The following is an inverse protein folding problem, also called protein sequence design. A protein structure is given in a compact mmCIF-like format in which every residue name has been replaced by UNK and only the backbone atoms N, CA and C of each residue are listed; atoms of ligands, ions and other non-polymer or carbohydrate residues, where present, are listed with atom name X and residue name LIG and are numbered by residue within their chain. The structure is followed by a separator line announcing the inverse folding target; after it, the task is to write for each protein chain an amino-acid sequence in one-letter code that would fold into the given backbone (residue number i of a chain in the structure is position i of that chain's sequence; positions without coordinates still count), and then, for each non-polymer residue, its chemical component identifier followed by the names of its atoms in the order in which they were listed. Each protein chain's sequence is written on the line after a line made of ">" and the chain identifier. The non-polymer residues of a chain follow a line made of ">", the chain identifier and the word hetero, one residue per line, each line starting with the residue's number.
data_IF_163380597443
#
_entry.id   IF_163380597443
#
_cell.length_a   1.000
_cell.length_b   1.000
_cell.length_c   1.000
_cell.angle_alpha   90.00
_cell.angle_beta   90.00
_cell.angle_gamma   90.00
#
_symmetry.space_group_name_H-M   'P 1'
#
loop_
_entity.id
_entity.type
_entity.pdbx_description
1 polymer ?
#
# COMPACT_ATOMS: atom_id res chain seq x y z
N UNK A 1 -18.92 -28.68 47.44
CA UNK A 1 -18.00 -30.04 47.69
C UNK A 1 -16.19 -30.32 47.37
N UNK A 2 -15.31 -30.48 47.93
CA UNK A 2 -14.40 -30.34 47.37
C UNK A 2 -13.80 -31.84 47.18
N UNK A 3 -12.42 -32.67 47.16
CA UNK A 3 -11.73 -32.87 45.76
C UNK A 3 -11.07 -33.79 45.69
N UNK A 4 -10.05 -33.67 44.70
CA UNK A 4 -8.92 -34.32 44.70
C UNK A 4 -7.95 -34.66 44.09
N UNK A 5 -6.51 -33.95 44.49
CA UNK A 5 -5.52 -34.16 44.20
C UNK A 5 -4.93 -35.00 44.37
N UNK A 6 -3.56 -35.17 43.75
CA UNK A 6 -2.32 -36.00 43.62
C UNK A 6 -2.24 -37.03 42.51
N UNK A 7 -1.09 -36.96 41.97
CA UNK A 7 0.59 -37.11 42.81
C UNK A 7 1.38 -36.80 41.54
N UNK A 8 2.87 -36.59 41.88
CA UNK A 8 4.45 -36.28 41.63
C UNK A 8 5.00 -37.27 40.91
N UNK A 9 4.92 -37.63 40.47
CA UNK A 9 6.51 -38.50 40.69
C UNK A 9 7.54 -37.98 39.51
N UNK A 10 8.84 -37.80 40.21
CA UNK A 10 9.98 -37.58 39.56
C UNK A 10 10.70 -39.12 39.64
N UNK A 11 11.41 -39.57 38.16
CA UNK A 11 12.84 -39.94 38.63
C UNK A 11 13.91 -39.20 37.92
N UNK A 12 14.90 -39.14 38.29
CA UNK A 12 16.12 -38.75 38.09
C UNK A 12 17.20 -40.04 37.76
N UNK A 13 18.38 -40.16 36.89
CA UNK A 13 19.66 -40.80 37.06
C UNK A 13 19.79 -41.42 35.77
N UNK A 14 21.38 -41.10 35.10
CA UNK A 14 21.78 -41.73 34.17
C UNK A 14 22.64 -40.93 33.08
N UNK A 15 23.99 -40.58 33.60
CA UNK A 15 24.58 -39.78 32.92
C UNK A 15 25.94 -40.96 31.88
N UNK A 16 26.06 -41.33 30.69
CA UNK A 16 27.33 -41.35 30.32
C UNK A 16 27.77 -40.94 29.06
N UNK A 17 28.60 -40.28 28.98
CA UNK A 17 29.15 -39.18 27.47
C UNK A 17 30.09 -40.76 27.05
N UNK A 18 29.89 -40.29 25.26
CA UNK A 18 31.14 -40.95 24.47
C UNK A 18 30.71 -40.34 23.20
N UNK A 19 31.40 -39.08 23.01
CA UNK A 19 32.54 -38.92 21.90
C UNK A 19 31.80 -39.19 20.39
N UNK A 20 32.45 -38.47 19.57
CA UNK A 20 32.46 -38.39 18.38
C UNK A 20 31.86 -38.22 16.84
N UNK A 21 32.20 -37.10 16.45
CA UNK A 21 32.46 -36.69 14.94
C UNK A 21 31.30 -36.31 14.03
N UNK A 22 31.14 -35.30 13.62
CA UNK A 22 30.98 -34.65 12.32
C UNK A 22 30.24 -35.29 11.38
N UNK A 23 29.05 -34.13 11.31
CA UNK A 23 28.10 -34.10 10.37
C UNK A 23 27.52 -32.31 10.26
N UNK A 24 28.46 -32.31 9.42
CA UNK A 24 27.69 -30.68 8.78
C UNK A 24 26.64 -30.93 8.10
N UNK A 25 25.36 -30.51 8.54
CA UNK A 25 24.09 -30.11 8.01
C UNK A 25 23.84 -28.75 7.64
N UNK A 26 24.11 -28.14 6.10
CA UNK A 26 23.50 -27.23 5.82
C UNK A 26 21.90 -26.93 6.56
N UNK A 27 22.13 -25.88 7.10
CA UNK A 27 20.84 -25.06 7.48
C UNK A 27 20.64 -23.93 6.69
N UNK A 28 19.91 -25.19 5.52
CA UNK A 28 19.17 -23.97 4.60
C UNK A 28 18.17 -22.94 4.79
N UNK A 29 19.15 -21.67 5.42
CA UNK A 29 18.21 -20.45 5.81
C UNK A 29 17.13 -20.29 4.77
N UNK A 30 15.87 -20.29 4.93
CA UNK A 30 14.79 -20.00 4.17
C UNK A 30 14.55 -18.57 4.44
N UNK A 31 15.26 -17.30 3.76
CA UNK A 31 15.05 -16.49 3.46
C UNK A 31 13.75 -15.86 4.04
N UNK A 32 13.06 -15.51 4.45
CA UNK A 32 11.72 -14.59 4.96
C UNK A 32 12.22 -13.51 3.65
N UNK A 33 11.78 -13.62 2.44
CA UNK A 33 11.90 -12.17 1.65
C UNK A 33 10.63 -11.35 2.36
N UNK A 34 11.20 -10.43 3.19
CA UNK A 34 11.26 -9.13 3.65
C UNK A 34 10.92 -8.59 2.63
N UNK A 35 10.34 -8.19 1.65
CA UNK A 35 10.45 -6.67 0.74
C UNK A 35 10.61 -5.94 1.15
N UNK A 36 12.39 -5.13 0.91
CA UNK A 36 12.90 -4.50 1.58
C UNK A 36 12.50 -3.15 0.11
N UNK A 37 11.44 -2.65 1.37
CA UNK A 37 10.44 -1.24 0.65
C UNK A 37 11.86 -0.32 0.72
N UNK A 38 12.56 0.06 0.01
CA UNK A 38 13.26 1.26 -0.05
C UNK A 38 12.74 2.78 0.24
N UNK A 39 12.84 2.90 1.48
CA UNK A 39 11.86 3.71 2.48
C UNK A 39 12.13 5.09 1.58
N UNK A 40 11.42 5.61 1.08
CA UNK A 40 11.47 6.65 0.07
C UNK A 40 10.59 7.85 0.85
N UNK A 41 11.42 8.62 1.52
CA UNK A 41 10.80 10.04 2.02
C UNK A 41 10.14 11.07 0.70
N UNK A 42 9.14 11.27 1.03
CA UNK A 42 8.42 12.30 -0.04
C UNK A 42 8.53 13.63 0.89
N UNK A 43 9.26 14.60 -0.31
CA UNK A 43 9.08 16.52 -0.17
C UNK A 43 7.79 16.89 0.67
N UNK A 44 7.56 17.44 1.77
CA UNK A 44 6.33 17.47 1.99
C UNK A 44 6.25 18.80 2.09
N UNK A 45 6.88 19.59 1.54
CA UNK A 45 7.01 21.09 0.78
C UNK A 45 6.66 21.23 -0.06
N UNK A 46 6.79 20.31 -1.04
CA UNK A 46 5.49 20.10 -2.59
C UNK A 46 4.90 20.85 -2.36
N UNK A 47 4.32 21.87 -3.15
CA UNK A 47 3.10 22.20 -3.26
C UNK A 47 2.19 21.81 -4.47
N UNK A 48 0.89 21.33 -4.23
CA UNK A 48 0.01 21.08 -4.72
C UNK A 48 -1.25 21.55 -5.06
N UNK A 49 -1.76 21.57 -5.84
CA UNK A 49 -2.90 22.29 -6.42
C UNK A 49 -4.07 21.31 -7.01
N UNK A 50 -5.08 20.75 -6.05
CA UNK A 50 -6.09 19.78 -6.07
C UNK A 50 -7.19 20.38 -7.37
N UNK A 51 -7.57 19.56 -7.81
CA UNK A 51 -8.67 19.81 -9.05
C UNK A 51 -9.14 20.86 -8.68
N UNK A 52 -9.78 20.59 -7.18
CA UNK A 52 -11.01 21.67 -6.94
C UNK A 52 -10.20 22.14 -5.37
N UNK A 53 -9.94 23.50 -5.15
CA UNK A 53 -9.42 23.82 -4.22
C UNK A 53 -8.50 24.53 -4.86
N UNK A 54 -7.57 25.03 -3.41
CA UNK A 54 -6.29 26.40 -3.39
C UNK A 54 -4.83 25.46 -3.23
N UNK A 55 -4.30 25.97 -4.15
CA UNK A 55 -2.50 24.96 -3.73
C UNK A 55 -2.11 24.88 -2.19
N UNK A 56 -1.74 24.01 -1.97
CA UNK A 56 -1.00 23.67 -0.33
C UNK A 56 0.06 23.05 -0.46
N UNK A 57 0.89 23.18 0.61
CA UNK A 57 1.83 22.00 0.64
C UNK A 57 1.21 20.79 0.86
N UNK A 58 1.83 19.40 0.70
CA UNK A 58 1.83 18.12 0.70
C UNK A 58 1.67 17.93 2.24
N UNK A 59 2.79 18.57 3.31
CA UNK A 59 2.31 18.36 4.59
C UNK A 59 0.85 18.85 5.08
N UNK A 60 0.30 19.90 4.58
CA UNK A 60 -0.90 20.45 4.94
C UNK A 60 -2.55 19.62 4.56
N UNK A 61 -1.92 18.86 3.57
CA UNK A 61 -2.97 17.38 3.26
C UNK A 61 -2.85 16.14 4.12
N UNK A 62 -1.83 16.14 4.39
CA UNK A 62 -1.71 14.83 5.93
C UNK A 62 -1.43 15.09 7.31
N UNK A 63 -1.85 16.34 7.45
CA UNK A 63 -1.81 16.81 9.08
C UNK A 63 -2.58 15.83 9.92
N UNK A 64 -3.60 15.72 9.45
CA UNK A 64 -4.51 14.38 10.34
C UNK A 64 -4.70 13.06 10.23
N UNK A 65 -4.72 12.87 8.78
CA UNK A 65 -4.57 11.33 8.07
C UNK A 65 -3.41 11.17 7.44
N UNK A 66 -2.87 10.11 7.34
CA UNK A 66 -2.32 9.31 6.44
C UNK A 66 -2.63 9.24 4.82
N UNK A 67 -2.25 9.37 3.58
CA UNK A 67 -2.54 9.67 2.58
C UNK A 67 -2.75 7.84 1.77
N UNK A 68 -3.86 8.00 1.35
CA UNK A 68 -3.95 6.47 0.58
C UNK A 68 -3.89 7.05 -1.04
N UNK A 69 -3.15 7.28 -2.15
CA UNK A 69 -3.38 7.68 -2.90
C UNK A 69 -3.27 6.33 -4.03
N UNK A 70 -4.17 6.64 -4.96
CA UNK A 70 -4.04 5.82 -6.36
C UNK A 70 -3.63 6.72 -7.32
N UNK A 71 -2.39 6.27 -8.24
CA UNK A 71 -2.05 7.14 -9.23
C UNK A 71 -2.33 6.42 -10.67
N UNK A 72 -2.78 7.05 -11.70
CA UNK A 72 -3.47 6.78 -13.05
C UNK A 72 -2.78 7.76 -13.71
N UNK A 73 -2.57 6.99 -14.87
CA UNK A 73 -1.98 7.97 -15.73
C UNK A 73 -3.56 7.68 -17.24
N UNK A 74 -4.07 8.73 -17.38
CA UNK A 74 -5.44 8.62 -18.64
C UNK A 74 -4.94 8.05 -19.79
N UNK A 75 -3.95 8.24 -20.18
CA UNK A 75 -3.33 8.10 -21.46
C UNK A 75 -2.95 6.63 -21.99
N UNK A 76 -3.04 5.40 -20.57
CA UNK A 76 -2.90 4.79 -20.68
C UNK A 76 -4.03 3.60 -20.74
N UNK A 77 -4.14 2.59 -21.13
CA UNK A 77 -5.23 1.25 -21.01
C UNK A 77 -5.45 0.76 -19.62
N UNK A 78 -3.83 0.30 -19.20
CA UNK A 78 -3.79 -0.09 -17.91
C UNK A 78 -4.03 0.80 -16.89
N UNK A 79 -4.38 1.89 -16.95
CA UNK A 79 -4.52 3.03 -15.62
C UNK A 79 -6.15 2.64 -15.73
N UNK A 80 -7.20 2.65 -17.06
CA UNK A 80 -8.01 2.51 -17.51
C UNK A 80 -8.73 0.95 -16.62
N UNK A 81 -8.27 0.14 -17.26
CA UNK A 81 -8.88 -1.10 -16.45
C UNK A 81 -8.80 -1.50 -15.23
N UNK A 82 -7.93 -1.03 -14.11
CA UNK A 82 -8.64 -0.86 -13.13
C UNK A 82 -9.20 0.50 -12.83
N UNK A 83 -9.95 0.92 -13.20
CA UNK A 83 -10.58 2.33 -12.48
C UNK A 83 -11.71 2.22 -11.46
N UNK A 84 -12.16 0.69 -11.69
CA UNK A 84 -13.89 0.77 -11.32
C UNK A 84 -12.83 -0.16 -9.59
N UNK A 85 -12.40 -0.97 -9.87
CA UNK A 85 -10.69 -1.80 -8.39
C UNK A 85 -10.67 -0.39 -7.27
N UNK A 86 -10.21 0.45 -8.30
CA UNK A 86 -9.30 1.27 -7.58
C UNK A 86 -10.36 2.07 -6.45
N UNK A 87 -11.37 2.67 -7.41
CA UNK A 87 -12.56 3.32 -6.45
C UNK A 87 -13.00 2.23 -5.90
N UNK A 88 -13.51 1.56 -5.89
CA UNK A 88 -13.79 0.73 -4.78
C UNK A 88 -13.14 0.23 -3.21
N UNK A 89 -11.64 0.37 -3.93
CA UNK A 89 -10.29 0.45 -2.35
C UNK A 89 -10.60 1.52 -2.05
N UNK A 90 -10.77 2.32 -2.40
CA UNK A 90 -10.32 4.25 -2.26
C UNK A 90 -11.88 4.20 -1.40
N UNK A 91 -13.52 3.92 -1.72
CA UNK A 91 -14.26 3.58 -0.70
C UNK A 91 -14.81 2.73 -0.09
N UNK A 92 -14.15 2.07 0.14
CA UNK A 92 -13.32 1.20 1.14
C UNK A 92 -13.31 1.68 2.24
N UNK A 93 -11.69 2.37 2.27
CA UNK A 93 -11.29 3.54 3.34
C UNK A 93 -11.89 4.97 3.60
N UNK A 94 -12.84 5.28 2.92
CA UNK A 94 -13.56 6.49 2.91
C UNK A 94 -14.23 6.22 4.41
N UNK A 95 -13.83 7.26 5.85
CA UNK A 95 -14.00 7.50 6.74
C UNK A 95 -13.15 6.24 7.43
N UNK A 96 -12.09 5.51 7.10
CA UNK A 96 -11.44 4.75 8.11
C UNK A 96 -10.20 5.40 8.86
N UNK A 97 -9.90 6.93 9.08
CA UNK A 97 -9.01 7.36 9.02
C UNK A 97 -7.95 7.87 8.33
N UNK A 98 -7.55 7.87 7.41
CA UNK A 98 -7.15 8.36 6.08
C UNK A 98 -7.64 8.78 4.94
N UNK A 99 -7.05 9.29 4.13
CA UNK A 99 -7.43 10.51 3.21
C UNK A 99 -6.51 9.60 2.15
N UNK A 100 -7.97 8.97 1.33
CA UNK A 100 -7.72 8.26 0.09
C UNK A 100 -8.47 9.15 -0.84
N UNK A 101 -7.14 9.50 -2.11
CA UNK A 101 -7.13 10.54 -3.10
C UNK A 101 -7.00 9.63 -4.48
N UNK A 102 -6.98 10.75 -5.40
CA UNK A 102 -6.65 10.80 -7.14
C UNK A 102 -5.27 11.30 -7.13
N UNK A 103 -4.06 10.37 -7.95
CA UNK A 103 -3.43 11.44 -8.34
C UNK A 103 -3.49 11.02 -9.63
N UNK A 104 -3.66 12.00 -10.57
CA UNK A 104 -3.90 11.97 -12.26
C UNK A 104 -2.99 12.23 -13.04
N UNK A 105 -2.27 12.08 -13.80
CA UNK A 105 -1.08 12.48 -14.56
C UNK A 105 -1.28 13.18 -15.96
N UNK A 106 -2.40 14.02 -15.57
CA UNK A 106 -2.56 14.84 -16.65
C UNK A 106 -3.48 16.61 -16.37
N UNK A 107 -3.15 17.35 -17.22
CA UNK A 107 -4.21 18.89 -16.84
C UNK A 107 -5.55 18.25 -16.07
N UNK A 108 -5.65 19.44 -15.19
CA UNK A 108 -7.16 18.98 -14.07
C UNK A 108 -8.07 19.02 -15.06
N UNK A 109 -8.99 19.62 -16.26
CA UNK A 109 -9.67 19.33 -16.72
C UNK A 109 -9.78 17.85 -17.63
N UNK A 110 -9.01 17.45 -17.97
CA UNK A 110 -8.35 16.14 -18.80
C UNK A 110 -8.80 14.99 -17.27
N UNK A 111 -8.37 14.92 -16.25
CA UNK A 111 -8.18 14.79 -14.73
C UNK A 111 -9.90 14.51 -14.56
N UNK A 112 -10.45 15.50 -14.33
CA UNK A 112 -12.11 15.71 -14.47
C UNK A 112 -12.79 15.36 -15.56
N UNK A 113 -12.94 14.98 -17.14
CA UNK A 113 -13.52 14.10 -17.77
C UNK A 113 -12.91 12.67 -17.75
N UNK A 114 -11.63 12.69 -17.68
CA UNK A 114 -11.08 10.96 -17.42
C UNK A 114 -11.87 10.12 -16.00
N UNK A 115 -11.68 10.47 -14.79
CA UNK A 115 -12.44 10.20 -14.04
C UNK A 115 -14.19 10.34 -13.76
N UNK A 116 -14.96 11.15 -14.74
CA UNK A 116 -15.92 11.40 -14.78
C UNK A 116 -16.85 11.95 -13.00
N UNK A 117 -17.79 10.83 -12.57
CA UNK A 117 -18.31 11.00 -11.29
C UNK A 117 -17.32 10.76 -10.37
N UNK A 118 -16.26 10.17 -10.84
CA UNK A 118 -15.46 9.84 -9.29
C UNK A 118 -14.45 11.14 -8.81
N UNK A 119 -14.04 11.80 -9.67
CA UNK A 119 -13.22 12.92 -9.49
C UNK A 119 -14.19 13.78 -8.57
N UNK A 120 -15.13 13.92 -8.01
CA UNK A 120 -15.91 14.11 -6.72
C UNK A 120 -16.37 13.93 -5.67
N UNK A 121 -16.20 12.63 -5.72
CA UNK A 121 -15.70 11.44 -4.62
C UNK A 121 -14.61 11.88 -3.66
N UNK A 122 -13.62 12.20 -3.97
CA UNK A 122 -12.21 11.78 -3.24
C UNK A 122 -11.67 12.69 -3.79
N UNK A 123 -10.27 13.68 -2.81
CA UNK A 123 -9.30 14.58 -2.83
C UNK A 123 -8.72 13.95 -4.67
N UNK A 124 -8.70 15.04 -5.78
CA UNK A 124 -8.19 14.60 -6.58
C UNK A 124 -6.81 15.22 -7.05
N UNK A 125 -5.59 15.04 -6.84
CA UNK A 125 -4.55 15.62 -7.82
C UNK A 125 -4.87 15.78 -9.57
N UNK A 126 -4.25 16.97 -10.10
CA UNK A 126 -3.51 16.52 -11.50
C UNK A 126 -2.36 16.94 -10.93
N UNK A 127 -1.25 16.12 -12.03
CA UNK A 127 0.14 15.72 -12.02
C UNK A 127 0.61 15.59 -13.78
N UNK A 128 0.00 16.98 -14.24
CA UNK A 128 0.76 16.77 -15.54
C UNK A 128 2.40 16.27 -15.40
N UNK A 129 3.22 16.91 -14.86
CA UNK A 129 4.62 16.92 -14.99
C UNK A 129 5.22 15.86 -13.93
N UNK A 130 4.07 14.70 -13.29
CA UNK A 130 4.59 13.69 -12.58
C UNK A 130 5.35 13.70 -11.53
N UNK A 131 5.39 15.57 -10.89
CA UNK A 131 5.94 15.96 -9.98
C UNK A 131 5.52 14.83 -8.73
N UNK A 132 4.20 15.12 -8.29
CA UNK A 132 3.55 14.41 -7.22
C UNK A 132 3.82 13.09 -7.41
N UNK A 133 4.11 12.49 -8.49
CA UNK A 133 4.02 10.56 -8.52
C UNK A 133 5.78 10.60 -8.24
N UNK A 134 6.28 11.23 -8.66
CA UNK A 134 8.23 11.19 -8.46
C UNK A 134 8.44 11.30 -7.26
N UNK A 135 7.78 12.60 -6.76
CA UNK A 135 7.88 13.07 -4.88
C UNK A 135 7.68 11.34 -4.15
N UNK A 136 6.53 10.49 -4.30
CA UNK A 136 5.76 9.48 -3.45
C UNK A 136 7.02 8.37 -4.57
N UNK A 137 8.06 8.48 -5.42
CA UNK A 137 8.72 7.18 -5.81
C UNK A 137 7.98 6.24 -6.63
N UNK A 138 6.99 6.67 -7.03
CA UNK A 138 6.36 6.02 -8.32
C UNK A 138 7.18 6.24 -9.59
N UNK A 139 7.37 4.77 -9.91
CA UNK A 139 7.65 4.64 -11.06
C UNK A 139 6.88 4.27 -12.33
N UNK A 140 6.11 3.47 -11.95
CA UNK A 140 4.95 2.81 -12.77
C UNK A 140 3.60 2.98 -12.93
N UNK A 141 2.80 3.11 -13.46
CA UNK A 141 1.27 3.71 -13.38
C UNK A 141 0.36 2.34 -14.13
N UNK A 142 -0.90 2.22 -13.60
CA UNK A 142 -1.64 2.62 -11.92
C UNK A 142 -0.39 1.96 -11.04
N UNK A 143 -0.53 2.45 -9.24
CA UNK A 143 0.37 2.25 -8.22
C UNK A 143 -1.05 2.58 -7.46
N UNK A 144 -0.86 2.04 -6.29
CA UNK A 144 -1.50 2.12 -4.62
C UNK A 144 -0.46 2.54 -3.88
N UNK A 145 -0.65 3.54 -3.08
CA UNK A 145 0.41 3.72 -1.93
C UNK A 145 -0.68 3.76 -0.62
N UNK A 146 0.44 3.61 0.21
CA UNK A 146 0.27 4.06 1.64
C UNK A 146 1.39 5.19 2.00
N UNK A 147 0.93 6.86 3.30
CA UNK A 147 1.94 7.43 2.84
C UNK A 147 1.67 8.54 4.08
N UNK A 148 2.27 8.22 5.16
CA UNK A 148 2.37 8.44 6.48
C UNK A 148 2.52 10.08 6.56
N UNK A 149 2.31 10.51 7.82
CA UNK A 149 1.96 11.89 7.75
C UNK A 149 3.69 12.85 8.17
N UNK A 150 4.34 11.64 8.42
CA UNK A 150 6.15 12.21 8.14
C UNK A 150 6.75 12.15 6.67
N UNK A 151 5.76 11.82 5.43
CA UNK A 151 6.30 11.84 4.38
C UNK A 151 6.55 10.23 4.33
N UNK A 152 6.51 9.39 4.61
CA UNK A 152 7.31 8.05 4.36
C UNK A 152 6.43 7.07 3.74
N UNK A 153 6.86 6.77 2.80
CA UNK A 153 5.66 6.00 1.73
C UNK A 153 5.96 4.23 2.37
N UNK A 154 5.06 3.89 3.47
CA UNK A 154 5.42 2.75 3.92
C UNK A 154 4.91 1.60 3.22
N UNK A 155 4.26 1.28 2.44
CA UNK A 155 3.27 0.39 1.34
C UNK A 155 3.22 1.16 0.27
N UNK A 156 3.46 0.35 -0.68
CA UNK A 156 3.62 0.46 -2.55
C UNK A 156 3.08 -0.42 -3.47
N UNK A 157 2.42 -0.88 -4.35
CA UNK A 157 1.96 -1.44 -5.27
C UNK A 157 2.33 -0.93 -6.52
N UNK A 158 2.83 -1.55 -7.76
CA UNK A 158 3.01 -0.70 -8.62
C UNK A 158 2.64 -1.31 -10.09
N UNK A 159 1.53 -1.07 -11.01
CA UNK A 159 1.20 -2.08 -11.93
C UNK A 159 -0.06 -2.68 -10.89
N UNK A 160 -1.19 -3.42 -11.63
CA UNK A 160 -1.99 -4.63 -11.22
C UNK A 160 -1.20 -5.78 -10.65
N UNK A 161 -1.50 -6.38 -9.43
CA UNK A 161 -1.37 -7.57 -8.78
C UNK A 161 -2.13 -7.38 -7.85
N UNK A 162 -3.04 -8.30 -7.71
CA UNK A 162 -3.92 -8.84 -6.35
C UNK A 162 -3.30 -9.04 -5.37
N UNK A 163 -2.15 -9.71 -5.08
CA UNK A 163 -1.75 -10.21 -3.80
C UNK A 163 -0.83 -9.05 -3.66
N UNK A 164 -0.66 -7.77 -4.52
CA UNK A 164 0.50 -6.42 -3.90
C UNK A 164 -0.63 -5.69 -3.57
N UNK A 165 -1.50 -5.52 -3.90
CA UNK A 165 -2.43 -4.28 -3.82
C UNK A 165 -3.33 -5.05 -2.77
N UNK A 166 -3.14 -6.52 -2.10
CA UNK A 166 -3.78 -6.74 -0.84
C UNK A 166 -3.03 -6.08 0.32
N UNK A 167 -1.93 -6.78 0.01
CA UNK A 167 -0.55 -6.19 0.67
C UNK A 167 -0.45 -4.70 1.14
N UNK A 168 -1.04 -3.83 0.32
CA UNK A 168 -0.99 -2.39 0.60
C UNK A 168 -2.44 -1.75 1.48
N UNK A 169 -3.13 -3.10 0.75
CA UNK A 169 -4.78 -2.68 1.45
C UNK A 169 -4.53 -3.25 3.42
N UNK A 170 -3.97 -4.58 3.35
CA UNK A 170 -3.71 -4.94 4.60
C UNK A 170 -2.67 -3.74 5.50
N UNK A 171 -1.74 -3.16 4.89
CA UNK A 171 -0.99 -2.31 5.80
C UNK A 171 -1.54 -0.90 5.73
N UNK A 172 -2.68 -0.73 5.13
CA UNK A 172 -3.90 0.64 5.48
C UNK A 172 -4.38 -0.21 6.57
N UNK A 173 -5.41 -1.23 6.47
CA UNK A 173 -6.34 -1.81 7.67
C UNK A 173 -5.30 -1.60 8.61
N UNK A 174 -4.28 -2.20 9.45
CA UNK A 174 -3.52 -2.24 10.48
C UNK A 174 -3.38 -1.09 10.51
N UNK A 175 -2.78 -0.12 10.19
CA UNK A 175 -2.44 1.60 10.34
C UNK A 175 -3.58 2.12 11.09
N UNK A 176 -4.79 1.59 10.60
CA UNK A 176 -6.27 2.58 10.46
C UNK A 176 -7.35 1.79 11.51
N UNK A 177 -6.78 0.28 12.13
CA UNK A 177 -7.76 -0.37 12.82
C UNK A 177 -9.20 -0.46 11.87
N UNK A 178 -8.93 -0.27 10.70
CA UNK A 178 -10.14 -0.64 9.80
C UNK A 178 -10.43 -2.35 9.35
N UNK A 179 -11.19 -2.95 8.51
CA UNK A 179 -11.20 -3.71 7.63
C UNK A 179 -10.78 -3.55 6.10
N UNK A 180 -10.23 -4.27 5.36
CA UNK A 180 -9.74 -4.75 4.53
C UNK A 180 -10.50 -4.62 3.08
N UNK A 181 -10.68 -4.28 1.82
CA UNK A 181 -11.69 -4.97 0.80
C UNK A 181 -11.21 -6.37 0.63
N UNK A 182 -12.57 -7.19 0.03
CA UNK A 182 -12.04 -8.05 -0.76
C UNK A 182 -11.26 -7.88 -2.06
N UNK A 183 -10.12 -8.73 -2.14
CA UNK A 183 -9.11 -8.81 -3.05
C UNK A 183 -8.33 -9.76 -3.75
N UNK A 184 -8.39 -10.37 -4.91
CA UNK A 184 -9.13 -9.95 -5.61
C UNK A 184 -11.10 -9.81 -5.71
N UNK A 185 -11.76 -9.66 -6.65
CA UNK A 185 -13.16 -9.38 -6.21
C UNK A 185 -13.74 -9.76 -7.65
N UNK A 186 -14.76 -10.02 -7.95
CA UNK A 186 -15.64 -10.54 -9.29
C UNK A 186 -15.69 -8.88 -10.20
N UNK A 187 -15.24 -8.94 -11.27
CA UNK A 187 -14.80 -7.96 -12.31
C UNK A 187 -13.40 -7.12 -12.46
N UNK A 188 -12.72 -7.55 -11.17
CA UNK A 188 -11.48 -7.03 -11.01
C UNK A 188 -10.65 -7.77 -12.45
N UNK A 189 -9.43 -6.66 -13.24
CA UNK A 189 -8.98 -7.28 -14.11
C UNK A 189 -7.95 -8.53 -13.78
N UNK A 190 -7.46 -9.20 -14.86
CA UNK A 190 -6.27 -10.16 -14.41
C UNK A 190 -4.93 -9.08 -14.51
N UNK A 191 -3.92 -9.72 -13.62
CA UNK A 191 -2.80 -9.10 -13.34
C UNK A 191 -2.09 -8.76 -14.28
N UNK A 192 -1.17 -7.67 -14.46
CA UNK A 192 -0.42 -7.01 -15.51
C UNK A 192 0.45 -5.97 -15.07
N UNK A 193 1.47 -5.84 -16.03
CA UNK A 193 2.94 -4.73 -14.87
C UNK A 193 2.11 -3.36 -16.09
N UNK A 194 2.61 -2.19 -14.93
CA UNK A 194 2.24 -0.83 -14.84
C UNK A 194 3.14 -0.45 -16.41
N UNK A 195 2.62 0.90 -16.65
CA UNK A 195 3.32 1.65 -17.64
C UNK A 195 4.23 2.34 -16.87
N UNK A 196 5.42 2.68 -17.13
CA UNK A 196 6.43 3.43 -17.22
C UNK A 196 5.78 5.35 -16.79
N UNK A 197 5.92 5.81 -15.44
CA UNK A 197 5.88 7.11 -15.41
C UNK A 197 6.97 7.82 -15.70
N UNK A 198 7.14 8.01 -17.33
CA UNK A 198 8.31 8.60 -18.26
C UNK A 198 7.65 10.02 -17.83
N UNK A 199 8.59 11.29 -18.05
CA UNK A 199 8.45 12.60 -18.55
C UNK A 199 8.65 12.77 -19.60
#
# INVERSE_FOLDING_TARGET
>A
MSPVLAMYRKRSIGCTASDRSHGQADASDQGSGALAFSLVAADLDLELTPVEGEARTLSSFMTTFPLVPVVLDPYTNESSWILDTARRVLTHFKGAGCRPCWIIACPADEAKTYLGPYADEFLTFADPDRTMAKNLGVGEAPALLLVRQDGEVIAKAEGWNADEWRAVTESIAELTHWSRPPMPADGDPGPYTGTPISA
#
